data_IF_821741154672
#
_entry.id   IF_821741154672
#
_cell.length_a   1.000
_cell.length_b   1.000
_cell.length_c   1.000
_cell.angle_alpha   90.00
_cell.angle_beta   90.00
_cell.angle_gamma   90.00
#
_symmetry.space_group_name_H-M   'P 1'
#
loop_
_entity.id
_entity.type
_entity.pdbx_description
1 polymer ?
#
# COMPACT_ATOMS: atom_id res chain seq x y z
N UNK A 1 13.28 -24.72 3.33
CA UNK A 1 14.43 -24.18 4.01
C UNK A 1 15.07 -23.79 2.37
N UNK A 2 15.17 -22.26 1.95
CA UNK A 2 15.47 -22.20 0.68
C UNK A 2 16.95 -22.76 0.34
N UNK A 3 17.22 -23.70 -0.67
CA UNK A 3 18.05 -23.88 -1.01
C UNK A 3 19.64 -22.61 -1.00
N UNK A 4 20.60 -22.76 -0.73
CA UNK A 4 21.71 -21.93 -0.38
C UNK A 4 22.51 -21.64 -1.49
N UNK A 5 22.10 -22.62 -2.60
CA UNK A 5 22.57 -22.86 -4.16
C UNK A 5 21.59 -21.69 -4.96
N UNK A 6 20.19 -21.14 -4.38
CA UNK A 6 19.49 -20.22 -5.25
C UNK A 6 20.01 -19.08 -5.74
N UNK A 7 20.43 -18.61 -6.84
CA UNK A 7 20.94 -17.20 -7.18
C UNK A 7 19.53 -16.11 -6.47
N UNK A 8 19.90 -15.13 -6.41
CA UNK A 8 18.65 -14.35 -6.40
C UNK A 8 19.42 -13.02 -6.86
N UNK A 9 17.92 -12.19 -7.30
CA UNK A 9 18.59 -10.31 -7.75
C UNK A 9 17.28 -10.48 -6.42
N UNK A 10 18.06 -9.24 -5.77
CA UNK A 10 17.58 -8.34 -5.13
C UNK A 10 17.74 -7.17 -5.17
N UNK A 11 16.85 -5.63 -5.19
CA UNK A 11 16.79 -4.98 -5.49
C UNK A 11 16.78 -3.99 -4.33
N UNK A 12 17.99 -2.60 -4.26
CA UNK A 12 17.71 -2.04 -3.20
C UNK A 12 16.63 -0.95 -2.91
N UNK A 13 16.22 -0.81 -1.73
CA UNK A 13 15.11 0.05 -0.81
C UNK A 13 14.81 1.50 -1.98
N UNK A 14 15.73 1.82 -1.88
CA UNK A 14 15.81 3.21 -3.14
C UNK A 14 16.18 3.10 -4.39
N UNK A 15 15.98 2.03 -4.79
CA UNK A 15 17.25 1.63 -6.14
C UNK A 15 16.19 3.07 -6.98
N UNK A 16 15.14 2.79 -7.27
CA UNK A 16 14.07 3.05 -7.98
C UNK A 16 14.43 4.89 -8.21
N UNK A 17 14.42 5.38 -6.63
CA UNK A 17 14.72 6.61 -6.63
C UNK A 17 16.33 7.32 -6.63
N UNK A 18 17.13 6.16 -7.28
CA UNK A 18 18.74 6.77 -6.85
C UNK A 18 18.93 6.68 -8.74
N UNK A 19 17.85 6.53 -9.22
CA UNK A 19 18.10 6.60 -10.59
C UNK A 19 18.00 7.74 -11.19
N UNK A 20 16.39 8.87 -10.76
CA UNK A 20 15.98 9.89 -11.12
C UNK A 20 17.26 10.99 -10.75
N UNK A 21 17.38 12.00 -12.09
CA UNK A 21 17.89 12.80 -11.95
C UNK A 21 17.19 13.96 -10.70
N UNK A 22 17.99 14.97 -9.71
CA UNK A 22 17.53 15.30 -8.45
C UNK A 22 15.91 16.05 -7.99
N UNK A 23 15.41 15.39 -8.95
CA UNK A 23 13.70 15.90 -9.33
C UNK A 23 12.97 14.68 -9.87
N UNK A 24 13.53 13.82 -10.04
CA UNK A 24 12.79 12.73 -10.48
C UNK A 24 11.94 11.88 -10.41
N UNK A 25 12.28 11.32 -8.90
CA UNK A 25 10.96 11.02 -8.39
C UNK A 25 9.55 11.83 -8.59
N UNK A 26 9.49 12.66 -8.34
CA UNK A 26 8.35 13.70 -8.23
C UNK A 26 7.97 13.92 -9.87
N UNK A 27 8.43 13.55 -10.79
CA UNK A 27 8.41 13.59 -12.15
C UNK A 27 8.11 12.44 -12.49
N UNK A 28 8.54 11.35 -12.65
CA UNK A 28 8.03 9.58 -13.21
C UNK A 28 6.76 9.60 -12.79
N UNK A 29 6.21 9.34 -14.30
CA UNK A 29 4.95 8.64 -14.45
C UNK A 29 4.87 7.29 -14.38
N UNK A 30 5.74 6.44 -14.94
CA UNK A 30 5.85 5.02 -15.26
C UNK A 30 7.40 4.86 -14.86
N UNK A 31 7.38 3.16 -13.74
CA UNK A 31 8.31 2.42 -13.84
C UNK A 31 8.02 1.13 -14.83
N UNK A 32 8.88 0.89 -15.25
CA UNK A 32 8.66 0.10 -16.93
C UNK A 32 9.89 -1.15 -16.73
N UNK A 33 9.50 -2.33 -16.93
CA UNK A 33 10.34 -3.35 -17.16
C UNK A 33 10.87 -3.26 -19.05
N UNK A 34 11.63 -3.50 -18.97
CA UNK A 34 12.22 -3.99 -20.54
C UNK A 34 12.75 -5.28 -20.88
N UNK A 35 12.98 -5.83 -22.41
CA UNK A 35 14.20 -7.21 -22.17
C UNK A 35 15.05 -6.77 -22.27
N UNK A 36 15.58 -5.90 -22.91
CA UNK A 36 16.66 -5.27 -22.57
C UNK A 36 17.29 -4.07 -22.52
N UNK A 37 18.63 -3.60 -22.42
CA UNK A 37 19.03 -1.82 -22.07
C UNK A 37 19.22 -1.89 -23.56
N UNK A 38 18.78 -0.80 -24.09
CA UNK A 38 18.95 -0.12 -25.82
C UNK A 38 20.50 0.03 -25.59
N UNK A 39 21.02 0.37 -26.84
CA UNK A 39 23.13 0.74 -26.79
C UNK A 39 23.34 1.61 -26.91
N UNK A 40 22.02 2.78 -26.88
CA UNK A 40 22.15 4.33 -27.23
C UNK A 40 21.38 5.29 -25.69
N UNK A 41 21.31 4.29 -24.35
CA UNK A 41 21.04 4.66 -23.18
C UNK A 41 22.19 5.36 -22.63
N UNK A 42 21.73 6.59 -22.06
CA UNK A 42 22.85 7.14 -20.99
C UNK A 42 22.98 6.94 -19.38
N UNK A 43 23.59 7.20 -18.84
CA UNK A 43 23.16 7.44 -17.84
C UNK A 43 22.58 5.78 -16.87
N UNK A 44 22.97 4.85 -16.94
CA UNK A 44 22.54 3.87 -16.71
C UNK A 44 22.86 3.00 -15.11
N UNK A 45 22.04 3.09 -14.05
CA UNK A 45 22.59 2.69 -13.01
C UNK A 45 21.97 1.28 -12.59
N UNK A 46 23.41 0.69 -11.29
CA UNK A 46 22.84 -0.28 -10.93
C UNK A 46 22.19 -0.62 -9.96
N UNK A 47 21.05 -0.85 -9.76
CA UNK A 47 19.94 -0.55 -8.32
C UNK A 47 19.72 -2.00 -7.87
N UNK A 48 20.52 -3.26 -7.26
CA UNK A 48 20.84 -4.30 -7.01
C UNK A 48 21.60 -4.13 -5.79
N UNK A 49 21.41 -5.05 -5.18
CA UNK A 49 22.03 -4.98 -3.24
C UNK A 49 23.50 -5.18 -3.72
N UNK A 50 24.20 -5.11 -2.83
CA UNK A 50 25.59 -6.23 -3.07
C UNK A 50 25.43 -7.35 -2.57
N UNK A 51 24.62 -8.17 -2.04
CA UNK A 51 23.91 -9.34 -1.99
C UNK A 51 23.41 -9.97 -3.30
N UNK A 52 23.06 -9.40 -3.95
CA UNK A 52 22.55 -9.71 -5.19
C UNK A 52 23.53 -10.60 -5.66
N UNK A 53 23.09 -11.84 -7.18
CA UNK A 53 23.82 -12.16 -7.86
C UNK A 53 23.35 -12.31 -9.35
N UNK A 54 22.53 -11.21 -9.89
CA UNK A 54 22.66 -10.36 -11.04
C UNK A 54 21.52 -8.96 -10.78
N UNK A 55 22.64 -8.55 -11.94
CA UNK A 55 22.76 -6.93 -11.73
C UNK A 55 21.47 -6.62 -12.07
N UNK A 56 20.57 -5.37 -11.81
CA UNK A 56 19.18 -4.70 -12.36
C UNK A 56 19.83 -3.26 -12.73
N UNK A 57 19.96 -3.12 -14.14
CA UNK A 57 20.21 -2.35 -14.77
C UNK A 57 18.67 -1.50 -14.56
N UNK A 58 18.89 0.14 -14.29
CA UNK A 58 18.02 1.63 -14.75
C UNK A 58 18.31 2.65 -14.76
N UNK A 59 17.21 3.01 -15.66
CA UNK A 59 17.67 4.79 -16.58
C UNK A 59 16.54 5.33 -16.19
N UNK A 60 16.76 6.75 -16.17
CA UNK A 60 15.06 7.58 -16.17
C UNK A 60 15.35 8.03 -18.23
N UNK A 61 14.19 8.16 -18.45
CA UNK A 61 13.68 8.39 -19.68
C UNK A 61 13.08 10.24 -19.86
N UNK A 62 13.85 11.10 -20.01
CA UNK A 62 12.72 12.33 -20.00
C UNK A 62 12.16 12.92 -20.71
N UNK A 63 11.76 11.84 -21.89
CA UNK A 63 11.05 12.14 -23.06
C UNK A 63 9.54 11.85 -22.30
N UNK A 64 9.36 10.37 -22.03
CA UNK A 64 8.54 9.58 -21.63
C UNK A 64 8.25 10.01 -20.00
N UNK A 65 9.06 10.72 -18.98
CA UNK A 65 9.06 10.76 -17.67
C UNK A 65 8.81 9.39 -16.82
N UNK A 66 9.52 7.97 -17.51
CA UNK A 66 9.41 6.75 -17.35
C UNK A 66 10.65 6.41 -16.82
N UNK A 67 11.08 5.40 -15.68
CA UNK A 67 12.12 4.99 -14.97
C UNK A 67 11.76 3.26 -16.07
N UNK A 68 12.91 3.04 -16.48
CA UNK A 68 13.27 1.80 -17.28
C UNK A 68 13.41 0.86 -16.02
N UNK A 69 13.83 -0.45 -16.47
CA UNK A 69 14.57 -1.45 -15.30
C UNK A 69 14.44 -2.36 -16.13
N UNK A 70 15.73 -3.17 -16.18
CA UNK A 70 16.48 -4.56 -16.86
C UNK A 70 16.84 -5.67 -16.10
N UNK A 71 16.28 -6.68 -15.82
CA UNK A 71 17.62 -7.46 -15.52
C UNK A 71 16.92 -9.10 -15.90
N UNK A 72 17.73 -10.06 -16.32
CA UNK A 72 17.55 -11.19 -17.02
C UNK A 72 16.91 -12.04 -15.78
N UNK A 73 16.75 -12.06 -15.34
CA UNK A 73 15.80 -12.87 -14.32
C UNK A 73 14.36 -12.32 -14.09
N UNK A 74 13.56 -13.33 -13.76
CA UNK A 74 11.87 -13.14 -13.91
C UNK A 74 11.56 -12.92 -12.78
N UNK A 75 11.96 -12.41 -11.47
CA UNK A 75 12.01 -12.81 -10.42
C UNK A 75 13.09 -11.83 -9.83
N UNK A 76 11.88 -10.44 -8.65
CA UNK A 76 12.93 -9.56 -7.70
C UNK A 76 12.71 -9.58 -6.70
N UNK A 77 13.59 -10.15 -5.69
CA UNK A 77 13.75 -10.11 -4.79
C UNK A 77 13.56 -8.44 -3.95
N UNK A 78 12.62 -8.32 -2.69
CA UNK A 78 12.82 -7.12 -2.01
C UNK A 78 13.38 -7.18 -0.57
N UNK A 79 14.25 -6.30 -0.39
CA UNK A 79 14.91 -6.77 1.15
C UNK A 79 13.75 -6.73 1.95
N UNK A 80 14.34 -7.00 3.13
CA UNK A 80 12.93 -7.13 5.13
C UNK A 80 12.62 -5.92 5.06
N UNK A 81 12.93 -4.68 4.89
CA UNK A 81 12.57 -3.30 4.91
C UNK A 81 12.45 -2.64 3.93
N UNK A 82 11.52 -2.30 2.97
CA UNK A 82 11.41 -1.31 2.38
C UNK A 82 10.26 -0.07 2.19
N UNK A 83 10.65 0.53 3.77
CA UNK A 83 10.07 1.31 4.22
C UNK A 83 9.96 2.71 3.06
N UNK A 84 8.86 3.22 2.84
CA UNK A 84 9.09 4.36 1.75
C UNK A 84 9.52 4.07 0.45
N UNK A 85 9.66 2.86 -0.48
CA UNK A 85 10.12 2.54 -1.52
C UNK A 85 9.72 3.19 -2.39
N UNK A 86 8.12 3.47 -2.51
CA UNK A 86 8.06 4.97 -3.07
C UNK A 86 7.44 5.91 -3.15
N UNK A 87 8.16 6.16 -2.04
CA UNK A 87 7.26 7.48 -1.08
C UNK A 87 7.41 9.25 -1.90
N UNK A 88 6.55 9.35 -1.99
CA UNK A 88 6.28 10.96 -2.96
C UNK A 88 6.96 10.61 -4.55
N UNK A 89 6.90 9.26 -5.02
CA UNK A 89 6.44 9.40 -6.56
C UNK A 89 5.12 9.79 -6.83
N UNK A 90 5.13 11.44 -6.98
CA UNK A 90 3.88 12.19 -7.20
C UNK A 90 3.49 12.40 -8.10
N UNK A 91 3.59 11.99 -9.33
CA UNK A 91 3.45 11.83 -10.69
C UNK A 91 3.13 9.90 -11.04
N UNK A 92 3.66 9.41 -10.39
CA UNK A 92 3.12 7.63 -10.93
C UNK A 92 1.85 7.39 -10.75
N UNK A 93 1.47 7.04 -12.14
CA UNK A 93 -0.11 6.68 -12.57
C UNK A 93 -0.28 5.46 -12.69
N UNK A 94 0.69 4.17 -12.48
CA UNK A 94 0.30 3.10 -12.55
C UNK A 94 1.65 2.76 -11.79
N UNK A 95 1.68 0.87 -11.32
CA UNK A 95 2.63 0.91 -11.17
C UNK A 95 2.90 -1.11 -10.98
N UNK A 96 3.51 -2.15 -11.98
CA UNK A 96 2.84 -2.90 -11.81
C UNK A 96 3.99 -3.91 -11.34
N UNK A 97 4.13 -4.86 -9.83
CA UNK A 97 5.13 -5.32 -8.97
C UNK A 97 4.85 -6.85 -9.09
N UNK A 98 4.42 -7.49 -10.17
CA UNK A 98 3.81 -8.35 -10.05
C UNK A 98 5.15 -9.26 -10.35
N UNK A 99 6.07 -9.34 -10.82
CA UNK A 99 7.55 -9.83 -10.72
C UNK A 99 8.40 -9.59 -9.49
N UNK A 100 7.99 -9.04 -8.27
CA UNK A 100 8.58 -8.84 -6.80
C UNK A 100 8.54 -9.82 -6.04
N UNK A 101 9.02 -10.10 -5.56
CA UNK A 101 8.98 -11.07 -4.48
C UNK A 101 8.91 -10.43 -2.84
N UNK A 102 8.06 -10.29 -2.46
CA UNK A 102 7.87 -9.38 -1.16
C UNK A 102 8.04 -10.86 -0.11
N UNK A 103 8.10 -12.29 0.36
CA UNK A 103 8.27 -12.93 0.88
C UNK A 103 9.43 -12.98 2.05
N UNK A 104 10.27 -12.20 2.34
CA UNK A 104 10.96 -11.81 3.37
C UNK A 104 10.82 -9.94 3.80
N UNK A 105 9.85 -9.43 3.18
CA UNK A 105 9.06 -8.59 3.87
C UNK A 105 8.88 -7.99 4.97
N UNK A 106 9.45 -7.21 6.27
CA UNK A 106 8.83 -7.36 7.38
C UNK A 106 8.34 -5.65 7.80
N UNK A 107 8.13 -4.73 6.53
CA UNK A 107 8.40 -3.25 6.79
C UNK A 107 7.77 -2.80 5.77
N UNK A 108 6.32 -2.64 5.10
CA UNK A 108 5.45 -2.07 4.25
C UNK A 108 5.28 -0.76 4.46
N UNK A 109 5.86 -0.08 5.44
CA UNK A 109 5.26 1.32 6.35
C UNK A 109 5.26 2.33 5.20
N UNK A 110 4.86 3.80 4.78
CA UNK A 110 5.04 3.96 3.43
C UNK A 110 5.09 4.17 2.39
N UNK A 111 5.39 2.61 1.95
CA UNK A 111 5.18 2.15 0.44
C UNK A 111 5.25 2.87 -0.45
N UNK A 112 3.62 3.38 -0.55
CA UNK A 112 2.97 4.56 -1.60
C UNK A 112 2.59 5.66 -0.85
N UNK A 113 3.42 5.90 -0.06
CA UNK A 113 2.69 7.68 0.74
C UNK A 113 3.33 8.79 0.00
N UNK A 114 2.10 9.24 -0.38
CA UNK A 114 2.20 11.04 -1.61
C UNK A 114 2.62 10.29 -2.81
N UNK A 115 1.79 9.11 -3.19
CA UNK A 115 1.61 8.84 -4.86
C UNK A 115 0.36 9.43 -5.18
N UNK A 116 0.19 11.01 -5.07
CA UNK A 116 -1.29 11.44 -5.69
C UNK A 116 -1.58 10.99 -6.81
N UNK A 117 -0.80 11.12 -7.85
CA UNK A 117 -1.22 10.47 -9.12
C UNK A 117 -1.53 9.13 -9.55
N UNK A 118 -1.13 8.03 -8.44
CA UNK A 118 -1.67 6.49 -8.72
C UNK A 118 -2.85 6.25 -8.50
N UNK A 119 -3.12 5.59 -9.99
CA UNK A 119 -4.71 5.23 -10.08
C UNK A 119 -4.51 3.82 -10.03
N UNK A 120 -3.48 3.18 -10.09
CA UNK A 120 -3.61 1.67 -10.61
C UNK A 120 -1.66 0.88 -9.65
N UNK A 121 -2.25 0.21 -8.92
CA UNK A 121 -0.51 -1.07 -8.78
C UNK A 121 -1.56 -1.86 -8.70
N UNK A 122 -0.48 -2.75 -8.71
CA UNK A 122 -0.23 -4.80 -9.15
C UNK A 122 0.27 -5.25 -8.16
N UNK A 123 0.02 -5.82 -6.84
CA UNK A 123 0.46 -5.77 -5.65
C UNK A 123 -0.12 -7.95 -5.82
N UNK A 124 -0.31 -8.28 -6.73
CA UNK A 124 -0.89 -10.05 -6.81
C UNK A 124 0.11 -10.66 -6.68
N UNK A 125 1.25 -10.51 -6.46
CA UNK A 125 2.63 -11.19 -5.92
C UNK A 125 2.92 -10.96 -4.33
N UNK A 126 2.06 -10.17 -3.77
CA UNK A 126 2.82 -9.27 -2.64
C UNK A 126 2.65 -10.88 -1.69
N UNK A 127 3.56 -11.73 -0.78
CA UNK A 127 3.55 -12.02 0.35
C UNK A 127 3.36 -11.20 1.82
N UNK A 128 2.74 -10.90 2.39
CA UNK A 128 2.31 -10.24 3.84
C UNK A 128 2.95 -11.17 4.77
N UNK A 129 2.72 -12.08 4.68
CA UNK A 129 2.93 -12.99 5.95
C UNK A 129 4.07 -13.00 7.22
N UNK A 130 4.92 -12.26 6.90
CA UNK A 130 5.99 -11.98 7.56
C UNK A 130 5.85 -10.41 7.92
N UNK A 131 5.03 -9.80 7.38
CA UNK A 131 5.00 -8.17 7.51
C UNK A 131 4.31 -7.80 8.69
N UNK A 132 4.97 -6.60 9.90
CA UNK A 132 4.53 -6.16 11.10
C UNK A 132 4.19 -4.84 11.22
N UNK A 133 4.54 -4.06 10.26
CA UNK A 133 4.26 -2.76 9.83
C UNK A 133 4.14 -2.39 8.66
N UNK A 134 2.46 -1.86 8.34
CA UNK A 134 2.06 -1.03 7.45
C UNK A 134 1.36 0.72 7.63
N UNK A 135 1.78 0.79 8.51
CA UNK A 135 1.66 2.40 8.87
C UNK A 135 1.72 3.32 7.50
N UNK A 136 0.56 3.96 6.99
CA UNK A 136 0.84 5.33 5.94
C UNK A 136 0.99 4.60 4.29
N UNK A 137 0.81 3.14 4.78
CA UNK A 137 1.28 2.46 3.05
C UNK A 137 0.52 2.96 1.93
N UNK A 138 -0.86 3.06 1.90
CA UNK A 138 -1.44 4.20 0.70
C UNK A 138 -1.60 5.50 1.52
N UNK A 139 -1.17 6.36 2.53
CA UNK A 139 -1.40 7.53 2.70
C UNK A 139 -1.30 8.53 1.48
N UNK A 140 -2.61 9.31 1.08
CA UNK A 140 -1.98 10.49 0.05
C UNK A 140 -2.26 9.72 -1.00
N UNK A 141 -2.39 8.25 -1.01
CA UNK A 141 -2.63 7.82 -2.95
C UNK A 141 -4.10 7.98 -3.34
N UNK A 142 -4.50 9.43 -3.60
CA UNK A 142 -5.44 10.22 -4.04
C UNK A 142 -6.27 9.75 -4.81
N UNK A 143 -6.13 8.93 -6.11
CA UNK A 143 -6.56 8.82 -7.59
C UNK A 143 -6.90 7.10 -7.48
N UNK A 144 -6.51 6.32 -5.98
CA UNK A 144 -6.87 5.11 -6.46
C UNK A 144 -7.99 4.73 -6.16
N UNK A 145 -9.10 4.27 -6.94
CA UNK A 145 -10.27 4.09 -6.91
C UNK A 145 -10.97 2.79 -6.39
N UNK A 146 -9.73 1.63 -6.68
CA UNK A 146 -9.89 0.09 -6.35
C UNK A 146 -8.87 -0.26 -5.95
N UNK A 147 -8.73 -1.07 -5.00
CA UNK A 147 -7.54 -1.77 -4.47
C UNK A 147 -7.85 -3.45 -3.98
N UNK A 148 -6.78 -4.30 -5.00
CA UNK A 148 -6.75 -5.17 -4.26
C UNK A 148 -5.71 -5.66 -3.78
N UNK A 149 -6.44 -6.20 -2.51
CA UNK A 149 -5.68 -6.96 -1.28
C UNK A 149 -5.80 -7.78 -0.86
N UNK A 150 -6.50 -8.61 -1.49
CA UNK A 150 -7.20 -10.55 -1.83
C UNK A 150 -6.34 -11.10 -1.15
N UNK A 151 -4.69 -11.07 -1.40
CA UNK A 151 -3.93 -11.57 -0.81
C UNK A 151 -2.70 -11.41 -0.01
N UNK A 152 -3.46 -10.31 1.35
CA UNK A 152 -2.83 -9.77 2.11
C UNK A 152 -3.30 -10.48 3.30
N UNK A 153 -1.76 -11.13 3.90
CA UNK A 153 -2.30 -11.96 5.34
C UNK A 153 -1.18 -10.66 6.32
N UNK A 154 -2.38 -10.39 7.49
CA UNK A 154 -2.42 -9.42 8.36
C UNK A 154 -2.25 -10.04 9.45
N UNK A 155 -1.87 -11.32 9.82
CA UNK A 155 -2.05 -11.92 11.09
C UNK A 155 -1.08 -11.42 12.31
N UNK A 156 0.66 -11.29 11.59
CA UNK A 156 2.01 -10.60 12.32
C UNK A 156 1.99 -8.87 12.40
N UNK A 157 0.89 -8.45 11.54
CA UNK A 157 0.83 -6.71 11.68
C UNK A 157 0.28 -6.43 13.13
N UNK A 158 0.68 -5.62 13.31
CA UNK A 158 1.01 -4.58 14.51
C UNK A 158 0.71 -3.20 14.84
N UNK A 159 0.88 -2.45 13.37
CA UNK A 159 0.45 -1.23 13.32
C UNK A 159 0.19 -1.14 11.78
N UNK A 160 -1.00 -0.14 11.74
CA UNK A 160 -2.28 -0.07 10.86
C UNK A 160 -2.58 1.76 10.83
N UNK A 161 -1.54 2.52 11.57
CA UNK A 161 -1.77 4.11 11.91
C UNK A 161 -2.18 4.80 10.49
N UNK A 162 -2.70 5.07 10.12
CA UNK A 162 -3.38 6.12 8.27
C UNK A 162 -2.94 5.28 7.89
N UNK A 163 -3.19 3.98 7.39
CA UNK A 163 -2.67 3.12 6.21
C UNK A 163 -3.21 3.19 5.15
N UNK A 164 -4.91 3.86 5.07
CA UNK A 164 -5.80 4.29 3.65
C UNK A 164 -5.79 6.19 3.84
N UNK A 165 -5.72 6.80 5.37
CA UNK A 165 -5.71 7.95 5.50
C UNK A 165 -5.35 9.08 3.96
N UNK A 166 -6.76 9.73 3.65
CA UNK A 166 -6.75 10.62 2.91
C UNK A 166 -6.58 9.93 1.18
N UNK A 167 -7.44 8.52 1.00
CA UNK A 167 -7.58 8.13 -0.46
C UNK A 167 -8.98 8.62 -0.95
N UNK A 168 -8.43 9.95 -1.53
CA UNK A 168 -10.45 10.30 -2.08
C UNK A 168 -10.63 9.59 -2.60
N UNK A 169 -10.66 9.33 -3.82
CA UNK A 169 -11.19 8.51 -4.93
C UNK A 169 -11.59 7.08 -4.34
N UNK A 170 -10.92 6.30 -3.09
CA UNK A 170 -11.38 5.49 -3.05
C UNK A 170 -12.89 4.89 -3.07
N UNK A 171 -13.72 3.90 -3.50
CA UNK A 171 -15.03 3.83 -3.26
C UNK A 171 -15.60 3.06 -2.78
N UNK A 172 -14.87 1.92 -3.04
CA UNK A 172 -15.05 0.67 -1.92
C UNK A 172 -13.61 0.25 -1.25
N UNK A 173 -13.82 -0.45 -0.15
CA UNK A 173 -12.52 -0.66 -0.24
C UNK A 173 -12.93 -2.17 1.03
N UNK A 174 -12.58 -3.60 0.14
CA UNK A 174 -12.46 -4.89 0.87
C UNK A 174 -10.74 -5.45 1.48
N UNK A 175 -11.29 -5.40 2.89
CA UNK A 175 -10.24 -6.02 3.63
C UNK A 175 -11.09 -7.21 4.08
N UNK A 176 -11.79 -8.27 3.58
CA UNK A 176 -12.32 -9.51 4.05
C UNK A 176 -11.18 -10.46 4.55
N UNK A 177 -10.09 -10.66 4.19
CA UNK A 177 -8.92 -11.08 4.54
C UNK A 177 -8.39 -10.91 5.59
N UNK A 178 -8.42 -9.40 6.62
CA UNK A 178 -7.78 -8.63 7.68
C UNK A 178 -8.39 -9.26 8.82
N UNK A 179 -7.02 -9.88 9.45
CA UNK A 179 -6.72 -10.60 10.86
C UNK A 179 -6.00 -9.20 11.74
N UNK A 180 -7.10 -8.51 12.28
CA UNK A 180 -6.33 -7.45 13.55
C UNK A 180 -6.28 -8.01 14.42
N UNK A 181 -6.03 -9.34 15.04
CA UNK A 181 -6.12 -9.69 16.53
C UNK A 181 -4.53 -8.89 16.90
N UNK A 182 -3.70 -8.87 16.25
CA UNK A 182 -2.06 -8.09 16.77
C UNK A 182 -1.86 -6.77 16.47
N UNK A 183 -2.80 -6.57 15.82
CA UNK A 183 -3.17 -4.64 15.80
C UNK A 183 -3.12 -4.35 17.17
N UNK A 184 -1.93 -3.39 17.08
CA UNK A 184 -1.73 -2.11 18.38
C UNK A 184 -1.79 -0.38 18.04
N UNK A 185 -1.96 -0.11 16.64
CA UNK A 185 -2.21 1.15 16.50
C UNK A 185 -3.11 1.07 15.27
N UNK A 186 -3.83 1.68 15.13
CA UNK A 186 -5.34 1.68 14.23
C UNK A 186 -5.53 3.48 13.63
N UNK A 187 -5.33 4.51 14.63
CA UNK A 187 -5.28 5.57 14.29
C UNK A 187 -5.53 6.60 13.10
N UNK A 188 -6.85 7.07 12.95
CA UNK A 188 -7.26 7.44 11.68
C UNK A 188 -6.51 6.52 10.15
N UNK A 189 -7.22 5.12 10.69
CA UNK A 189 -6.94 4.00 9.86
C UNK A 189 -7.24 4.21 8.21
N UNK A 190 -8.69 4.97 8.53
CA UNK A 190 -9.61 5.17 7.50
C UNK A 190 -9.87 6.76 7.13
N UNK A 191 -9.57 7.53 7.65
CA UNK A 191 -9.72 9.12 7.75
C UNK A 191 -9.29 9.28 6.84
N UNK A 192 -9.59 10.73 6.16
CA UNK A 192 -9.11 12.14 4.91
C UNK A 192 -9.14 13.27 6.02
N UNK A 193 -8.53 14.48 5.27
CA UNK A 193 -8.91 15.78 5.50
C UNK A 193 -10.01 16.23 5.35
N UNK A 194 -10.27 17.64 6.30
CA UNK A 194 -11.60 18.62 6.27
C UNK A 194 -11.22 18.95 4.55
N UNK A 195 -12.56 19.26 4.34
CA UNK A 195 -12.55 20.04 2.81
C UNK A 195 -12.44 19.12 1.05
N UNK A 196 -11.68 18.38 1.89
CA UNK A 196 -11.37 17.20 0.37
C UNK A 196 -13.28 16.31 -0.05
N UNK A 197 -12.75 16.15 -1.35
CA UNK A 197 -13.63 14.93 -1.91
C UNK A 197 -13.59 13.63 -0.86
N UNK A 198 -15.19 12.80 -0.77
CA UNK A 198 -15.00 11.61 -0.02
C UNK A 198 -16.00 11.09 -0.87
N UNK A 199 -15.41 10.06 -1.56
CA UNK A 199 -15.37 8.96 -2.42
C UNK A 199 -15.93 7.33 -1.27
N UNK A 200 -15.77 7.35 -0.45
CA UNK A 200 -15.40 5.83 0.40
C UNK A 200 -17.20 5.99 0.41
N UNK A 201 -17.54 4.94 0.04
CA UNK A 201 -18.90 4.16 0.68
C UNK A 201 -18.76 2.97 1.64
N UNK A 202 -18.08 2.04 1.35
CA UNK A 202 -18.14 0.95 1.85
C UNK A 202 -17.04 0.00 2.46
N UNK A 203 -17.30 -0.18 3.42
CA UNK A 203 -15.94 -1.00 3.75
C UNK A 203 -16.47 -2.32 3.92
N UNK A 204 -15.58 -3.44 3.13
CA UNK A 204 -16.12 -4.93 3.52
C UNK A 204 -15.25 -5.66 4.38
N UNK A 205 -15.88 -6.40 5.28
CA UNK A 205 -15.17 -7.51 6.32
C UNK A 205 -15.88 -8.81 6.52
N UNK A 206 -15.12 -9.70 6.69
CA UNK A 206 -16.00 -11.37 7.05
C UNK A 206 -15.80 -11.06 8.66
N UNK A 207 -15.37 -10.44 9.51
CA UNK A 207 -15.82 -10.23 11.03
C UNK A 207 -15.21 -8.81 11.74
N UNK A 208 -15.92 -8.81 12.71
CA UNK A 208 -15.49 -7.27 13.57
C UNK A 208 -14.26 -7.08 13.19
N UNK A 209 -13.09 -6.02 14.02
CA UNK A 209 -12.25 -6.30 14.07
C UNK A 209 -11.75 -6.64 15.28
N UNK A 210 -10.73 -7.52 15.66
CA UNK A 210 -10.14 -7.72 16.73
C UNK A 210 -9.95 -6.55 17.71
N UNK A 211 -10.09 -5.68 18.41
CA UNK A 211 -10.05 -4.56 19.11
C UNK A 211 -9.39 -4.82 21.03
N UNK A 212 -9.22 -6.74 21.23
CA UNK A 212 -8.40 -6.49 22.61
C UNK A 212 -7.21 -6.30 22.53
N UNK A 213 -7.00 -6.36 21.80
CA UNK A 213 -4.80 -5.54 21.64
C UNK A 213 -4.65 -4.07 21.41
N UNK A 214 -6.21 -3.53 20.56
CA UNK A 214 -5.72 -2.30 20.61
C UNK A 214 -5.49 -1.04 21.51
N UNK A 215 -3.95 -0.28 21.24
CA UNK A 215 -3.54 0.80 22.09
C UNK A 215 -4.63 2.00 21.61
N UNK A 216 -4.32 1.95 20.22
CA UNK A 216 -4.51 3.60 20.09
C UNK A 216 -5.65 3.42 18.15
N UNK A 217 -6.69 3.70 18.58
CA UNK A 217 -7.87 4.06 17.73
C UNK A 217 -8.43 5.57 17.19
N UNK A 218 -7.51 6.62 17.74
CA UNK A 218 -8.02 8.09 17.37
C UNK A 218 -8.39 7.96 16.40
N UNK A 219 -9.76 8.51 15.87
CA UNK A 219 -10.76 9.31 14.57
C UNK A 219 -10.32 8.23 13.63
N UNK A 220 -10.56 7.39 14.00
CA UNK A 220 -10.19 5.94 12.16
C UNK A 220 -10.95 6.20 11.07
N UNK A 221 -12.39 7.03 11.36
CA UNK A 221 -13.34 7.65 10.03
C UNK A 221 -13.39 9.06 10.01
N UNK A 222 -12.41 9.90 10.27
CA UNK A 222 -12.31 11.30 10.23
C UNK A 222 -13.06 11.90 8.98
N UNK A 223 -13.87 12.83 9.01
CA UNK A 223 -14.50 13.14 7.61
C UNK A 223 -14.97 12.42 6.25
N UNK A 224 -14.88 10.97 6.75
CA UNK A 224 -15.94 10.18 6.25
C UNK A 224 -17.15 9.93 5.97
N UNK A 225 -18.09 11.28 5.36
CA UNK A 225 -19.18 11.55 5.49
C UNK A 225 -19.95 10.85 4.62
N UNK A 226 -19.80 10.06 3.71
CA UNK A 226 -20.66 9.27 2.46
C UNK A 226 -20.30 7.73 3.12
N UNK A 227 -19.68 7.03 3.86
CA UNK A 227 -19.09 6.22 4.53
C UNK A 227 -20.78 5.55 5.54
N UNK A 228 -21.02 4.66 4.73
CA UNK A 228 -21.94 3.88 5.44
C UNK A 228 -22.31 2.50 6.25
N UNK A 229 -21.93 1.61 6.81
CA UNK A 229 -22.48 1.02 7.37
C UNK A 229 -23.65 -0.22 6.68
N UNK A 230 -23.17 -1.89 6.69
CA UNK A 230 -23.78 -2.03 6.03
C UNK A 230 -25.55 -2.61 6.09
N UNK A 231 -26.21 -1.93 6.98
CA UNK A 231 -27.82 -2.04 7.15
C UNK A 231 -28.06 -0.47 7.40
N UNK A 232 -26.38 0.49 7.00
CA UNK A 232 -26.86 2.26 6.67
C UNK A 232 -26.63 2.81 7.57
N UNK A 233 -25.86 2.53 9.26
CA UNK A 233 -25.68 3.01 10.51
C UNK A 233 -24.23 4.38 9.77
N UNK A 234 -25.05 5.23 10.10
CA UNK A 234 -23.74 6.60 10.57
C UNK A 234 -23.55 7.56 11.49
N UNK A 235 -22.92 8.13 11.79
CA UNK A 235 -22.29 9.43 12.58
C UNK A 235 -22.91 10.29 11.55
N UNK A 236 -23.40 11.52 12.11
CA UNK A 236 -23.10 12.60 11.88
C UNK A 236 -22.70 13.43 11.31
N UNK A 237 -21.50 13.43 12.81
CA UNK A 237 -20.09 13.30 12.88
C UNK A 237 -19.20 12.58 12.84
N UNK A 238 -18.11 12.21 11.62
CA UNK A 238 -17.82 10.77 12.04
C UNK A 238 -16.38 11.11 12.67
N UNK A 239 -16.29 12.14 13.15
CA UNK A 239 -15.09 12.46 14.10
C UNK A 239 -15.69 11.80 15.89
N UNK A 240 -16.90 11.79 16.14
CA UNK A 240 -17.33 10.87 16.89
C UNK A 240 -17.11 9.38 16.82
N UNK A 241 -17.01 9.15 16.61
CA UNK A 241 -16.49 7.37 15.66
C UNK A 241 -15.32 7.14 16.65
N UNK A 242 -15.46 6.26 17.62
CA UNK A 242 -14.69 5.70 18.70
C UNK A 242 -14.10 4.50 17.54
N UNK A 243 -13.34 3.21 18.18
CA UNK A 243 -12.41 1.93 18.36
C UNK A 243 -14.36 0.97 18.32
N UNK A 244 -15.03 1.54 18.99
CA UNK A 244 -16.80 0.35 18.41
C UNK A 244 -16.98 0.63 17.35
N UNK A 245 -16.77 1.15 16.70
CA UNK A 245 -17.42 1.16 15.37
C UNK A 245 -16.86 0.62 13.91
N UNK A 246 -15.50 0.01 14.26
CA UNK A 246 -14.86 -0.79 13.65
C UNK A 246 -15.02 -2.49 14.01
N UNK A 247 -16.23 -2.26 13.29
CA UNK A 247 -17.21 -3.57 13.65
C UNK A 247 -18.13 -3.44 12.40
N UNK A 248 -18.84 -4.53 12.04
CA UNK A 248 -20.15 -4.74 11.07
C UNK A 248 -21.18 -4.00 11.70
N UNK A 249 -22.32 -3.37 10.71
CA UNK A 249 -23.04 -3.04 10.77
C UNK A 249 -24.11 -3.52 11.55
N UNK A 250 -24.73 -3.54 12.67
CA UNK A 250 -25.66 -4.31 13.36
C UNK A 250 -26.67 -3.33 14.24
N UNK A 251 -27.42 -2.74 13.69
CA UNK A 251 -28.23 -1.88 14.63
C UNK A 251 -29.44 -2.18 15.50
N UNK A 252 -29.83 -3.13 15.00
CA UNK A 252 -31.11 -3.93 15.62
C UNK A 252 -30.58 -4.79 16.85
N UNK A 253 -29.44 -5.26 17.05
CA UNK A 253 -28.98 -5.32 17.99
C UNK A 253 -27.96 -4.01 19.02
N UNK A 254 -28.17 -3.28 18.43
CA UNK A 254 -27.82 -1.87 19.43
C UNK A 254 -26.08 -1.98 19.01
N UNK A 255 -25.54 -2.55 17.80
CA UNK A 255 -24.46 -2.29 17.43
C UNK A 255 -24.22 -1.95 16.50
N UNK A 256 -24.50 -0.55 16.01
CA UNK A 256 -24.01 0.46 14.83
C UNK A 256 -22.70 -0.13 14.33
N UNK A 257 -22.15 -0.39 13.12
CA UNK A 257 -20.66 0.54 13.10
C UNK A 257 -20.50 0.84 11.44
N UNK A 258 -19.54 0.84 11.14
CA UNK A 258 -18.92 1.68 9.38
C UNK A 258 -19.03 -0.01 8.64
N UNK A 259 -18.59 -1.10 9.15
CA UNK A 259 -18.38 -2.26 8.06
C UNK A 259 -19.76 -2.99 7.34
N UNK A 260 -19.38 -2.90 6.36
CA UNK A 260 -20.37 -4.44 5.76
C UNK A 260 -19.56 -5.60 5.98
N UNK A 261 -21.04 -6.62 6.17
CA UNK A 261 -20.31 -7.65 5.98
C UNK A 261 -20.14 -8.44 4.63
N UNK A 262 -19.19 -8.91 4.29
CA UNK A 262 -18.82 -9.51 2.67
C UNK A 262 -19.78 -11.06 2.53
N UNK A 263 -20.62 -10.95 1.69
CA UNK A 263 -21.75 -11.79 1.01
C UNK A 263 -20.85 -12.96 0.33
#
# INVERSE_FOLDING_TARGET
MSNPYDKKTEILKNGFESVSPSRGQYDTKYIKRVENVPSDVMNVTNIETNSSDYEIKAWYDTNEDTIFYYTEQKKIYMPDNIWGMFFNFSKLKSLDLSNFDSSYVTNLSHMFTQCYELEEVNLSSFDTSKVTDMEQMFRFSRKIKYLNLSNFNTEKVTNMNEMFDNMHNLIELDISNFNTKNVKNMNRMFAKYMGTEDMLEKIYVNNDFDISNLISANHPFDERKKLRGGKGSFLVDPRDADKTWLRIDDPDNGRPGYFTRKS
#
